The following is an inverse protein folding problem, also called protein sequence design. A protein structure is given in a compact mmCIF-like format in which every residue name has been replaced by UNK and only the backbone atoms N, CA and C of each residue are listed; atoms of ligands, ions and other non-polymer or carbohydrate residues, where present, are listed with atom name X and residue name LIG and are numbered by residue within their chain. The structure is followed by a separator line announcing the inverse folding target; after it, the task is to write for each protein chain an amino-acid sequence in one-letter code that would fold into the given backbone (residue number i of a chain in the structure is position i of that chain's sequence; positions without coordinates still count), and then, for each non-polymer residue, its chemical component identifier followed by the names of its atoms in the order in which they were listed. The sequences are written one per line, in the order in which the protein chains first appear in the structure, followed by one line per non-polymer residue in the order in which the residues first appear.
data_IF_791386800046
#
_entry.id   IF_791386800046
#
_cell.length_a   1.000
_cell.length_b   1.000
_cell.length_c   1.000
_cell.angle_alpha   90.00
_cell.angle_beta   90.00
_cell.angle_gamma   90.00
#
_symmetry.space_group_name_H-M   'P 1'
#
loop_
_entity.id
_entity.type
_entity.pdbx_description
1 polymer ?
#
# COMPACT_ATOMS: atom_id res chain seq x y z
N UNK A 1 63.83 -20.91 -104.39
CA UNK A 1 64.32 -20.19 -102.62
C UNK A 1 63.39 -20.87 -102.39
N UNK A 2 63.70 -21.76 -100.52
CA UNK A 2 63.71 -21.94 -99.36
C UNK A 2 61.75 -22.45 -99.51
N UNK A 3 61.70 -23.53 -98.21
CA UNK A 3 62.23 -23.94 -97.08
C UNK A 3 60.94 -25.01 -96.78
N UNK A 4 61.39 -26.43 -96.65
CA UNK A 4 61.32 -27.59 -95.65
C UNK A 4 59.80 -27.48 -94.59
N UNK A 5 59.20 -28.68 -94.38
CA UNK A 5 59.14 -29.11 -93.31
C UNK A 5 57.40 -29.55 -93.64
N UNK A 6 56.51 -30.37 -93.05
CA UNK A 6 56.98 -31.75 -92.45
C UNK A 6 55.44 -32.65 -91.75
N UNK A 7 55.46 -33.91 -91.81
CA UNK A 7 54.52 -34.56 -91.40
C UNK A 7 53.77 -34.44 -89.76
N UNK A 8 52.94 -34.64 -89.18
CA UNK A 8 52.51 -35.11 -88.21
C UNK A 8 50.95 -35.42 -87.64
N UNK A 9 50.47 -36.58 -87.93
CA UNK A 9 49.01 -36.89 -86.96
C UNK A 9 49.26 -36.57 -85.71
N UNK A 10 48.26 -37.10 -85.21
CA UNK A 10 47.64 -37.35 -83.61
C UNK A 10 46.02 -37.28 -83.30
N UNK A 11 45.84 -38.42 -83.36
CA UNK A 11 44.12 -38.74 -82.59
C UNK A 11 44.66 -37.58 -81.46
N UNK A 12 43.32 -37.14 -81.24
CA UNK A 12 43.01 -36.55 -79.66
C UNK A 12 41.78 -37.18 -78.89
N UNK A 13 41.80 -38.42 -78.58
CA UNK A 13 41.12 -39.00 -77.03
C UNK A 13 40.44 -37.92 -76.71
N UNK A 14 39.36 -37.24 -75.92
CA UNK A 14 38.22 -36.58 -75.41
C UNK A 14 38.37 -38.15 -73.99
N UNK A 15 39.70 -38.20 -73.02
CA UNK A 15 39.63 -38.59 -71.83
C UNK A 15 38.49 -38.07 -71.18
N UNK A 16 37.66 -38.62 -70.67
CA UNK A 16 36.79 -38.52 -69.78
C UNK A 16 37.05 -38.71 -68.14
N UNK A 17 37.51 -37.86 -67.21
CA UNK A 17 37.78 -38.00 -65.98
C UNK A 17 37.26 -38.97 -65.29
N UNK A 18 38.13 -39.76 -64.94
CA UNK A 18 38.27 -41.33 -64.02
C UNK A 18 37.15 -41.00 -62.86
N UNK A 19 36.02 -42.20 -62.81
CA UNK A 19 35.65 -42.24 -61.83
C UNK A 19 35.22 -41.13 -60.72
N UNK A 20 34.05 -41.11 -60.54
CA UNK A 20 33.62 -40.44 -59.21
C UNK A 20 33.23 -41.49 -58.46
N UNK A 21 34.08 -41.07 -56.88
CA UNK A 21 33.94 -42.59 -56.14
C UNK A 21 32.35 -42.45 -55.89
N UNK A 22 31.98 -43.74 -56.33
CA UNK A 22 30.70 -44.33 -55.71
C UNK A 22 30.26 -44.17 -53.77
N UNK A 23 29.60 -42.64 -53.48
CA UNK A 23 29.65 -42.32 -52.14
C UNK A 23 28.77 -43.47 -51.88
N UNK A 24 29.08 -44.58 -51.26
CA UNK A 24 28.03 -45.15 -50.41
C UNK A 24 26.98 -44.28 -49.92
N UNK A 25 25.53 -44.77 -50.04
CA UNK A 25 24.39 -43.69 -49.57
C UNK A 25 24.67 -43.83 -47.99
N UNK A 26 24.90 -42.96 -46.62
CA UNK A 26 25.02 -43.19 -45.39
C UNK A 26 24.17 -43.61 -45.24
N UNK A 27 24.59 -44.61 -43.77
CA UNK A 27 23.84 -45.53 -43.19
C UNK A 27 22.34 -45.01 -42.99
N UNK A 28 21.49 -45.70 -42.81
CA UNK A 28 20.35 -44.73 -42.10
C UNK A 28 20.89 -44.27 -40.36
N UNK A 29 21.12 -44.69 -39.72
CA UNK A 29 22.20 -44.84 -38.14
C UNK A 29 22.89 -43.56 -38.27
N UNK A 30 24.03 -43.84 -39.26
CA UNK A 30 24.66 -42.30 -39.36
C UNK A 30 23.99 -41.03 -39.38
N UNK A 31 23.04 -40.93 -40.53
CA UNK A 31 22.16 -40.17 -41.26
C UNK A 31 21.28 -39.55 -39.78
N UNK A 32 20.90 -40.36 -38.89
CA UNK A 32 20.43 -39.88 -37.73
C UNK A 32 21.26 -39.41 -36.28
N UNK A 33 22.18 -39.74 -36.52
CA UNK A 33 23.26 -39.32 -35.12
C UNK A 33 23.69 -38.21 -35.91
N UNK A 34 24.01 -37.38 -37.27
CA UNK A 34 24.08 -35.86 -37.56
C UNK A 34 23.05 -34.90 -37.41
N UNK A 35 21.38 -35.90 -37.28
CA UNK A 35 20.43 -34.98 -37.26
C UNK A 35 20.50 -34.57 -35.50
N UNK A 36 20.82 -36.01 -34.72
CA UNK A 36 20.59 -35.62 -33.62
C UNK A 36 21.96 -34.80 -32.82
N UNK A 37 23.11 -34.30 -33.19
CA UNK A 37 23.94 -34.02 -33.04
C UNK A 37 23.74 -32.46 -33.68
N UNK A 38 23.36 -32.43 -34.70
CA UNK A 38 22.35 -30.61 -35.55
C UNK A 38 21.60 -30.50 -34.53
N UNK A 39 20.42 -30.98 -34.52
CA UNK A 39 19.46 -30.54 -33.21
C UNK A 39 19.52 -30.09 -31.40
N UNK A 40 20.92 -31.11 -30.81
CA UNK A 40 21.71 -31.15 -30.35
C UNK A 40 22.23 -29.53 -29.88
N UNK A 41 22.68 -29.17 -30.89
CA UNK A 41 23.64 -27.74 -30.45
C UNK A 41 23.00 -26.59 -30.93
N UNK A 42 21.55 -26.97 -32.14
CA UNK A 42 20.56 -25.90 -32.45
C UNK A 42 20.02 -25.69 -31.03
N UNK A 43 19.81 -26.81 -30.54
CA UNK A 43 18.88 -26.54 -28.87
C UNK A 43 19.85 -25.93 -28.10
N UNK A 44 21.00 -26.19 -27.47
CA UNK A 44 21.93 -25.78 -26.87
C UNK A 44 22.36 -24.38 -26.74
N UNK A 45 22.12 -24.25 -28.53
CA UNK A 45 22.43 -22.06 -28.97
C UNK A 45 21.07 -21.55 -28.33
N UNK A 46 20.03 -21.87 -28.77
CA UNK A 46 18.57 -21.49 -28.43
C UNK A 46 18.14 -21.47 -26.99
N UNK A 47 18.87 -22.12 -25.91
CA UNK A 47 18.68 -22.37 -24.78
C UNK A 47 19.90 -21.31 -24.33
N UNK A 48 21.06 -21.36 -24.59
CA UNK A 48 21.83 -20.26 -24.24
C UNK A 48 21.34 -18.59 -24.99
N UNK A 49 21.23 -18.88 -25.63
CA UNK A 49 19.94 -17.27 -26.09
C UNK A 49 19.18 -16.71 -25.50
N UNK A 50 18.20 -17.80 -25.56
CA UNK A 50 16.75 -17.48 -24.41
C UNK A 50 17.66 -17.11 -23.02
N UNK A 51 18.69 -17.78 -22.17
CA UNK A 51 19.24 -17.54 -21.15
C UNK A 51 19.18 -15.83 -21.24
N UNK A 52 20.25 -15.22 -22.33
CA UNK A 52 20.63 -14.19 -22.30
C UNK A 52 19.65 -12.95 -21.98
N UNK A 53 18.54 -13.39 -23.17
CA UNK A 53 17.57 -12.72 -23.00
C UNK A 53 16.48 -12.46 -21.96
N UNK A 54 16.56 -13.68 -21.18
CA UNK A 54 15.67 -13.68 -19.69
C UNK A 54 16.65 -13.01 -18.88
N UNK A 55 18.08 -13.20 -18.96
CA UNK A 55 18.94 -12.24 -18.07
C UNK A 55 18.58 -10.52 -17.93
N UNK A 56 18.83 -10.47 -19.74
CA UNK A 56 18.81 -8.93 -19.79
C UNK A 56 17.02 -8.60 -19.58
N UNK A 57 16.04 -9.02 -19.91
CA UNK A 57 14.81 -8.78 -18.93
C UNK A 57 14.72 -8.52 -17.80
N UNK A 58 15.45 -9.29 -17.05
CA UNK A 58 15.11 -9.20 -15.70
C UNK A 58 16.20 -8.20 -14.66
N UNK A 59 17.31 -8.06 -15.51
CA UNK A 59 18.42 -6.87 -15.26
C UNK A 59 17.63 -5.23 -15.98
N UNK A 60 16.64 -5.19 -16.99
CA UNK A 60 15.92 -3.98 -17.14
C UNK A 60 15.19 -3.99 -16.18
N UNK A 61 14.64 -4.93 -15.62
CA UNK A 61 13.47 -4.81 -14.45
C UNK A 61 13.45 -4.63 -13.16
N UNK A 62 14.89 -5.01 -12.82
CA UNK A 62 15.55 -4.71 -11.56
C UNK A 62 16.06 -3.10 -12.05
N UNK A 63 16.97 -2.53 -12.69
CA UNK A 63 17.16 -1.02 -13.64
C UNK A 63 16.00 -0.33 -12.88
N UNK A 64 14.55 -0.64 -13.85
CA UNK A 64 12.98 0.08 -13.77
C UNK A 64 13.41 0.21 -12.28
N UNK A 65 12.78 -1.33 -11.70
CA UNK A 65 12.49 -0.94 -10.31
C UNK A 65 13.71 0.15 -9.05
N UNK A 66 14.75 0.16 -9.38
CA UNK A 66 15.68 0.96 -8.82
C UNK A 66 15.33 2.73 -9.12
N UNK A 67 15.69 2.72 -10.55
CA UNK A 67 14.59 4.19 -10.79
C UNK A 67 13.61 4.91 -10.01
N UNK A 68 12.78 4.21 -10.35
CA UNK A 68 11.52 4.76 -9.37
C UNK A 68 11.58 4.30 -7.67
N UNK A 69 12.38 4.33 -6.73
CA UNK A 69 12.87 4.14 -5.57
C UNK A 69 12.48 5.69 -5.11
N UNK A 70 11.58 5.50 -4.24
CA UNK A 70 10.79 6.80 -3.20
C UNK A 70 11.14 6.18 -2.08
N UNK A 71 10.83 7.60 -0.85
CA UNK A 71 10.62 7.44 0.35
C UNK A 71 9.20 7.47 0.82
N UNK A 72 8.86 6.97 1.57
CA UNK A 72 7.25 7.11 2.37
C UNK A 72 7.45 8.84 3.38
N UNK A 73 6.64 9.38 3.13
CA UNK A 73 6.13 10.57 3.77
C UNK A 73 6.04 9.88 5.28
N UNK A 74 6.50 10.56 6.58
CA UNK A 74 6.33 10.52 8.27
C UNK A 74 6.94 8.71 8.22
N UNK A 75 6.65 7.05 7.71
CA UNK A 75 7.63 6.09 7.68
C UNK A 75 8.76 6.37 7.53
N UNK A 76 9.64 6.48 6.47
CA UNK A 76 10.71 6.68 6.00
C UNK A 76 10.53 5.08 5.55
N UNK A 77 9.76 4.71 5.26
CA UNK A 77 10.08 3.13 4.12
C UNK A 77 10.22 3.48 2.97
N UNK A 78 11.42 2.59 2.58
CA UNK A 78 11.68 2.76 0.91
C UNK A 78 10.59 2.09 -0.12
N UNK A 79 9.89 2.67 -0.79
CA UNK A 79 8.42 2.40 -1.92
C UNK A 79 9.08 2.38 -3.11
N UNK A 80 8.41 1.55 -3.77
CA UNK A 80 8.76 1.91 -5.44
C UNK A 80 7.32 2.12 -6.32
N UNK A 81 7.50 3.26 -6.56
CA UNK A 81 6.57 4.48 -6.71
C UNK A 81 6.64 4.88 -8.29
N UNK A 82 6.13 4.34 -9.26
CA UNK A 82 5.97 4.86 -10.95
C UNK A 82 5.43 6.08 -11.52
N UNK A 83 4.11 5.13 -10.70
CA UNK A 83 2.72 6.10 -11.24
C UNK A 83 2.68 7.59 -10.51
N UNK A 84 2.53 8.70 -11.61
CA UNK A 84 2.62 9.86 -11.63
C UNK A 84 1.50 10.87 -10.68
N UNK A 85 1.33 11.69 -10.32
CA UNK A 85 0.16 12.41 -9.82
C UNK A 85 -1.09 12.69 -11.33
N UNK A 86 -0.35 12.92 -11.85
CA UNK A 86 -1.58 12.83 -12.93
C UNK A 86 -2.38 11.51 -13.51
N UNK A 87 -1.27 10.45 -13.40
CA UNK A 87 -1.90 8.83 -13.86
C UNK A 87 -3.13 9.12 -12.45
N UNK A 88 -2.72 9.47 -11.38
CA UNK A 88 -3.52 9.36 -10.04
C UNK A 88 -5.37 9.56 -9.94
N UNK A 89 -4.39 11.16 -10.53
CA UNK A 89 -5.90 11.81 -10.70
C UNK A 89 -6.88 11.41 -11.52
N UNK A 90 -5.74 11.28 -13.03
CA UNK A 90 -7.29 10.20 -13.75
C UNK A 90 -7.68 9.20 -13.33
N UNK A 91 -6.67 8.23 -12.22
CA UNK A 91 -7.19 7.08 -11.87
C UNK A 91 -8.27 7.41 -10.75
N UNK A 92 -8.13 8.44 -9.97
CA UNK A 92 -9.39 9.25 -8.87
C UNK A 92 -10.46 9.64 -9.89
N UNK A 93 -10.65 10.19 -10.74
CA UNK A 93 -11.48 10.69 -11.53
C UNK A 93 -12.50 9.72 -11.97
N UNK A 94 -12.02 8.48 -12.64
CA UNK A 94 -12.62 7.32 -13.11
C UNK A 94 -13.20 6.78 -11.89
N UNK A 95 -12.57 6.33 -10.72
CA UNK A 95 -12.88 5.73 -9.37
C UNK A 95 -14.40 6.20 -8.53
N UNK A 96 -14.50 8.23 -8.88
CA UNK A 96 -15.01 8.77 -8.54
C UNK A 96 -16.36 8.91 -9.32
N UNK A 97 -16.38 8.72 -10.80
CA UNK A 97 -17.29 8.93 -11.79
C UNK A 97 -18.56 7.55 -10.94
N UNK A 98 -17.67 6.32 -11.26
CA UNK A 98 -17.94 4.78 -10.99
C UNK A 98 -18.98 4.87 -9.89
N UNK A 99 -17.97 5.33 -8.58
CA UNK A 99 -19.24 5.10 -7.16
C UNK A 99 -20.14 6.14 -7.04
N UNK A 100 -19.97 7.50 -7.21
CA UNK A 100 -20.55 8.15 -7.13
C UNK A 100 -22.12 7.71 -8.26
N UNK A 101 -21.75 7.40 -9.62
CA UNK A 101 -22.71 6.60 -10.28
C UNK A 101 -23.74 5.74 -9.82
N UNK A 102 -22.87 4.43 -9.61
CA UNK A 102 -23.43 3.48 -9.09
C UNK A 102 -24.35 3.27 -7.45
N UNK A 103 -24.22 4.42 -6.79
CA UNK A 103 -24.43 4.88 -5.26
C UNK A 103 -25.32 6.44 -5.49
N UNK A 104 -25.95 6.83 -6.47
CA UNK A 104 -26.66 8.08 -6.26
C UNK A 104 -27.49 8.52 -5.70
N UNK A 105 -28.64 7.24 -5.45
CA UNK A 105 -29.83 7.08 -4.77
C UNK A 105 -29.41 6.55 -3.26
N UNK A 106 -28.71 6.35 -2.97
CA UNK A 106 -28.46 6.08 -1.39
C UNK A 106 -26.86 6.53 -0.68
N UNK A 107 -26.91 8.02 -1.17
CA UNK A 107 -26.18 9.37 -0.96
C UNK A 107 -26.79 9.88 -0.10
N UNK A 108 -26.33 10.41 1.38
CA UNK A 108 -26.92 10.84 1.97
C UNK A 108 -26.48 12.31 2.06
N UNK A 109 -27.95 13.59 2.19
CA UNK A 109 -27.40 14.43 2.10
C UNK A 109 -26.19 15.27 2.58
N UNK A 110 -25.69 16.40 2.27
CA UNK A 110 -24.29 17.01 2.85
C UNK A 110 -25.02 17.67 4.69
N UNK A 111 -26.18 18.10 4.73
CA UNK A 111 -26.66 18.14 5.91
C UNK A 111 -27.49 17.13 6.75
N UNK A 112 -26.82 16.13 6.51
CA UNK A 112 -27.42 14.91 7.03
C UNK A 112 -26.52 14.82 8.71
N UNK A 113 -26.84 14.49 9.89
CA UNK A 113 -25.94 14.55 10.70
C UNK A 113 -24.74 13.79 10.97
N UNK A 114 -24.73 12.93 9.88
CA UNK A 114 -23.63 11.71 9.72
C UNK A 114 -22.33 12.71 8.67
N UNK A 115 -23.33 12.68 8.01
CA UNK A 115 -21.90 13.62 6.80
C UNK A 115 -21.27 14.71 7.44
N UNK A 116 -22.34 15.38 8.34
CA UNK A 116 -21.38 16.68 8.99
C UNK A 116 -20.56 16.49 10.09
N UNK A 117 -21.02 15.10 10.49
CA UNK A 117 -19.86 14.63 11.55
C UNK A 117 -18.67 14.36 10.98
N UNK A 118 -18.90 13.35 10.05
CA UNK A 118 -17.61 12.78 9.06
C UNK A 118 -16.69 13.88 8.69
N UNK A 119 -17.51 15.05 7.68
CA UNK A 119 -16.75 16.20 7.43
C UNK A 119 -16.25 16.71 8.41
N UNK A 120 -16.93 17.24 9.63
CA UNK A 120 -15.91 18.12 10.63
C UNK A 120 -14.92 17.15 11.43
N UNK A 121 -14.69 15.75 11.60
CA UNK A 121 -14.00 15.12 11.85
C UNK A 121 -12.68 15.25 10.77
N UNK A 122 -12.50 15.47 8.89
CA UNK A 122 -12.00 15.23 8.51
C UNK A 122 -11.25 16.52 7.88
N UNK A 123 -11.60 17.52 8.35
CA UNK A 123 -11.40 19.45 8.78
C UNK A 123 -10.45 19.20 9.45
N UNK A 124 -10.23 18.41 10.58
CA UNK A 124 -9.73 18.15 11.44
C UNK A 124 -8.45 17.77 11.19
N UNK A 125 -8.83 16.41 10.32
CA UNK A 125 -7.21 15.07 10.05
C UNK A 125 -6.49 15.72 8.72
N UNK A 126 -7.20 16.56 7.96
CA UNK A 126 -7.02 17.02 6.55
C UNK A 126 -5.57 18.39 6.25
N UNK A 127 -5.60 18.97 7.20
CA UNK A 127 -4.60 20.02 7.75
C UNK A 127 -3.07 19.27 7.93
N UNK A 128 -3.62 18.29 9.41
CA UNK A 128 -2.08 17.63 10.00
C UNK A 128 -1.40 16.79 8.74
N UNK A 129 -2.56 15.80 8.19
CA UNK A 129 -1.58 15.14 7.11
C UNK A 129 -0.94 15.54 5.76
N UNK A 130 -1.10 16.96 5.69
CA UNK A 130 -0.45 18.16 4.91
C UNK A 130 -1.12 17.58 3.46
N UNK A 131 -1.89 17.11 3.02
CA UNK A 131 -2.82 16.71 2.01
C UNK A 131 -3.50 18.07 1.75
N UNK A 132 -3.26 19.18 2.07
CA UNK A 132 -4.40 20.56 2.02
C UNK A 132 -4.73 20.64 0.34
N UNK A 133 -3.78 20.56 -0.41
CA UNK A 133 -3.81 20.88 -2.18
C UNK A 133 -4.96 20.27 -2.92
N UNK A 134 -5.52 18.91 -2.19
CA UNK A 134 -6.43 18.28 -2.77
C UNK A 134 -8.16 18.48 -2.46
N UNK A 135 -8.84 18.55 -3.30
CA UNK A 135 -10.16 18.66 -3.62
C UNK A 135 -11.02 17.47 -2.54
N UNK A 136 -10.98 17.89 -1.36
CA UNK A 136 -11.48 17.26 -0.33
C UNK A 136 -12.99 17.06 -0.67
N UNK A 137 -13.70 16.14 -0.99
CA UNK A 137 -15.23 15.99 -0.58
C UNK A 137 -15.57 14.71 0.31
N UNK A 138 -16.78 14.50 1.56
CA UNK A 138 -17.22 13.79 1.98
C UNK A 138 -18.66 13.21 1.76
N UNK A 139 -18.98 11.66 1.43
CA UNK A 139 -19.53 11.07 1.34
C UNK A 139 -20.14 10.09 1.86
N UNK A 140 -21.18 10.13 2.11
CA UNK A 140 -21.81 8.68 3.18
C UNK A 140 -22.64 8.12 2.31
N UNK A 141 -22.59 6.62 2.00
CA UNK A 141 -23.49 6.05 1.21
C UNK A 141 -24.34 5.25 2.28
N UNK A 142 -25.93 5.27 2.26
CA UNK A 142 -26.28 4.01 2.62
C UNK A 142 -26.37 2.64 2.74
N UNK A 143 -25.41 1.99 3.49
CA UNK A 143 -25.30 0.68 3.15
C UNK A 143 -24.86 0.33 4.50
N UNK A 144 -25.78 -1.02 4.89
CA UNK A 144 -25.28 -1.24 5.65
C UNK A 144 -24.15 -2.54 6.41
N UNK A 145 -23.25 -2.38 5.79
CA UNK A 145 -22.17 -2.87 5.28
C UNK A 145 -21.00 -2.13 5.92
N UNK A 146 -20.56 -2.58 7.21
CA UNK A 146 -19.15 -1.86 7.41
C UNK A 146 -18.10 -0.83 6.58
N UNK A 147 -17.73 -0.17 6.38
CA UNK A 147 -16.69 0.04 5.43
C UNK A 147 -16.69 1.68 5.50
N UNK A 148 -15.31 1.99 5.36
CA UNK A 148 -14.65 3.50 5.24
C UNK A 148 -13.81 3.45 4.33
N UNK A 149 -13.22 3.80 3.33
CA UNK A 149 -12.29 4.63 2.02
C UNK A 149 -11.63 5.59 1.53
N UNK A 150 -10.73 6.33 1.15
CA UNK A 150 -10.52 7.30 0.79
C UNK A 150 -9.69 7.15 -0.38
N UNK A 151 -10.18 7.48 -1.88
CA UNK A 151 -10.16 7.82 -3.04
C UNK A 151 -8.43 8.64 -3.11
N UNK A 152 -7.89 8.10 -4.46
CA UNK A 152 -6.74 9.27 -4.66
C UNK A 152 -7.11 10.44 -5.11
N UNK A 153 -6.45 11.33 -4.59
CA UNK A 153 -7.14 13.07 -5.43
C UNK A 153 -8.05 13.46 -3.58
N UNK A 154 -8.76 12.67 -2.64
CA UNK A 154 -9.03 13.35 -1.42
C UNK A 154 -10.69 13.01 -1.49
N UNK A 155 -11.03 12.17 -2.17
CA UNK A 155 -12.56 11.59 -2.02
C UNK A 155 -12.44 10.51 -0.87
N UNK A 156 -13.68 10.85 0.44
CA UNK A 156 -13.56 9.98 1.51
C UNK A 156 -15.04 9.68 1.40
N UNK A 157 -15.08 8.01 1.26
CA UNK A 157 -16.42 7.77 1.55
C UNK A 157 -16.96 6.74 2.53
N UNK A 158 -17.59 6.86 3.39
CA UNK A 158 -17.87 6.21 4.47
C UNK A 158 -19.51 5.86 4.30
N UNK A 159 -19.57 4.36 4.64
CA UNK A 159 -20.95 3.62 4.92
C UNK A 159 -21.74 3.33 6.26
N UNK A 160 -22.80 3.56 6.35
CA UNK A 160 -23.45 4.03 7.60
C UNK A 160 -23.62 2.81 8.54
N UNK A 161 -23.33 1.25 8.22
CA UNK A 161 -22.91 0.52 8.88
C UNK A 161 -21.88 0.77 9.81
N UNK A 162 -20.44 1.72 9.57
CA UNK A 162 -19.41 1.90 10.04
C UNK A 162 -19.96 2.77 11.33
N UNK A 163 -20.84 2.95 11.58
CA UNK A 163 -22.07 3.48 12.83
C UNK A 163 -22.08 2.94 13.72
N UNK A 164 -22.49 1.68 13.46
CA UNK A 164 -22.80 0.27 14.37
C UNK A 164 -21.52 -0.11 15.03
N UNK A 165 -20.41 -0.17 14.90
CA UNK A 165 -19.00 -0.48 15.08
C UNK A 165 -18.32 0.47 15.90
N UNK A 166 -18.32 1.91 15.28
CA UNK A 166 -17.81 3.13 15.98
C UNK A 166 -18.38 3.65 17.00
N UNK A 167 -18.52 4.15 18.17
CA UNK A 167 -18.80 4.28 19.22
C UNK A 167 -18.58 6.14 19.87
N UNK A 168 -17.54 6.15 18.72
CA UNK A 168 -17.34 7.72 19.44
C UNK A 168 -16.73 8.49 18.20
N UNK A 169 -16.61 9.67 18.35
CA UNK A 169 -15.58 11.19 16.75
C UNK A 169 -14.51 10.47 17.14
N UNK A 170 -13.53 10.44 17.75
CA UNK A 170 -12.40 9.87 18.50
C UNK A 170 -12.13 8.31 17.85
N UNK A 171 -13.06 7.16 17.54
CA UNK A 171 -13.06 6.51 17.14
C UNK A 171 -13.54 6.44 15.54
N UNK A 172 -14.18 7.29 15.26
CA UNK A 172 -14.34 7.82 13.73
C UNK A 172 -12.80 8.17 13.42
N UNK A 173 -12.06 9.22 14.01
CA UNK A 173 -10.99 10.16 13.47
C UNK A 173 -9.85 9.15 13.72
N UNK A 174 -9.67 7.73 14.53
CA UNK A 174 -8.91 6.76 13.95
C UNK A 174 -9.17 6.10 12.47
N UNK A 175 -10.22 5.60 12.62
CA UNK A 175 -10.51 5.00 11.39
C UNK A 175 -10.36 5.77 10.11
N UNK A 176 -10.89 6.98 10.06
CA UNK A 176 -10.17 8.21 9.11
C UNK A 176 -8.98 8.84 8.85
N UNK A 177 -8.51 8.63 9.89
CA UNK A 177 -6.92 8.84 10.38
C UNK A 177 -6.11 7.46 9.43
N UNK A 178 -6.58 6.50 9.60
CA UNK A 178 -6.04 5.15 8.56
C UNK A 178 -6.23 5.11 7.56
N UNK A 179 -7.14 5.84 6.68
CA UNK A 179 -7.85 5.70 5.30
C UNK A 179 -6.89 6.92 5.13
N UNK A 180 -6.92 8.33 5.70
CA UNK A 180 -6.37 9.19 5.41
C UNK A 180 -4.80 8.69 4.82
N UNK A 181 -3.95 8.06 6.12
CA UNK A 181 -2.92 7.94 5.57
C UNK A 181 -2.24 6.96 4.91
N UNK A 182 -3.90 5.70 4.16
CA UNK A 182 -3.29 5.42 2.88
C UNK A 182 -3.04 6.29 1.63
N UNK A 183 -3.56 7.26 1.61
CA UNK A 183 -3.51 8.40 0.96
C UNK A 183 -2.07 9.38 0.72
N UNK A 184 -1.58 9.43 1.96
CA UNK A 184 -0.26 10.07 2.55
C UNK A 184 0.63 9.36 2.11
N UNK A 185 0.88 7.85 2.55
CA UNK A 185 1.79 6.57 1.49
C UNK A 185 1.04 6.69 0.39
N UNK A 186 0.20 7.25 -0.29
CA UNK A 186 -0.15 7.05 -1.58
C UNK A 186 0.08 5.15 -1.68
N UNK A 187 -0.45 4.46 -0.97
CA UNK A 187 -0.66 3.26 -1.32
C UNK A 187 -0.68 2.42 -2.18
N UNK A 188 -1.93 2.87 -3.21
CA UNK A 188 -3.11 2.45 -4.20
C UNK A 188 -2.01 2.97 -5.19
N UNK A 189 -1.03 4.02 -5.58
CA UNK A 189 -0.45 4.51 -6.33
C UNK A 189 0.83 3.40 -6.28
N UNK A 190 1.23 2.99 -5.17
CA UNK A 190 2.50 1.81 -5.01
C UNK A 190 1.88 0.16 -5.65
N UNK A 191 0.89 -0.21 -5.19
CA UNK A 191 0.55 -1.59 -5.56
C UNK A 191 0.43 -1.20 -7.23
N UNK A 192 -0.46 -0.50 -7.79
CA UNK A 192 -0.28 0.31 -9.28
C UNK A 192 0.56 -0.19 -9.95
N UNK A 193 1.98 0.76 -9.40
CA UNK A 193 3.30 0.85 -10.01
C UNK A 193 4.04 -0.61 -9.71
N UNK A 194 3.55 -1.38 -8.34
CA UNK A 194 4.22 -2.97 -9.10
C UNK A 194 3.58 -3.78 -9.83
N UNK A 195 1.63 -3.64 -9.89
CA UNK A 195 1.39 -4.48 -11.17
C UNK A 195 1.71 -3.99 -12.62
N UNK A 196 2.35 -2.28 -12.90
CA UNK A 196 2.64 -2.15 -14.38
C UNK A 196 3.69 -2.19 -14.25
N UNK A 197 4.81 -2.66 -13.96
CA UNK A 197 6.33 -3.19 -13.63
C UNK A 197 5.76 -4.43 -14.20
N UNK A 198 5.05 -5.42 -13.72
CA UNK A 198 4.45 -6.78 -13.55
C UNK A 198 4.16 -6.95 -14.62
N UNK A 199 3.02 -6.32 -15.44
CA UNK A 199 2.36 -6.40 -16.72
C UNK A 199 3.88 -5.94 -18.19
N UNK A 200 4.31 -4.63 -17.58
CA UNK A 200 5.57 -4.78 -18.95
C UNK A 200 6.35 -5.85 -19.17
N UNK A 201 7.08 -6.38 -17.56
CA UNK A 201 7.97 -7.32 -17.58
C UNK A 201 7.40 -8.85 -18.35
N UNK A 202 6.13 -8.96 -17.91
CA UNK A 202 5.24 -9.74 -18.53
C UNK A 202 5.09 -9.75 -20.23
N UNK A 203 4.67 -8.72 -20.63
CA UNK A 203 5.10 -8.53 -21.79
C UNK A 203 6.24 -8.78 -22.99
N UNK A 204 6.94 -7.69 -22.09
CA UNK A 204 8.54 -7.90 -22.73
C UNK A 204 9.39 -9.90 -22.72
N UNK A 205 8.66 -10.46 -21.59
CA UNK A 205 8.54 -12.06 -21.77
C UNK A 205 8.23 -12.63 -23.21
N UNK A 206 6.62 -12.05 -23.17
CA UNK A 206 5.97 -12.58 -24.36
C UNK A 206 6.59 -12.28 -25.43
N UNK A 207 7.30 -11.45 -25.58
CA UNK A 207 7.33 -10.80 -26.95
C UNK A 207 8.54 -11.62 -27.62
N UNK A 208 9.37 -11.96 -26.60
CA UNK A 208 10.66 -12.83 -26.37
C UNK A 208 10.82 -14.27 -26.62
N UNK A 209 9.39 -14.47 -26.32
CA UNK A 209 8.73 -15.59 -26.30
C UNK A 209 9.37 -16.83 -24.69
N UNK A 210 9.20 -15.92 -23.96
CA UNK A 210 10.07 -16.43 -22.61
C UNK A 210 9.07 -16.97 -21.40
N UNK A 211 8.07 -17.98 -22.64
CA UNK A 211 6.88 -18.42 -21.62
C UNK A 211 7.03 -18.68 -20.27
N UNK A 212 8.10 -19.70 -19.77
CA UNK A 212 8.26 -19.77 -18.53
C UNK A 212 8.23 -18.97 -17.40
N UNK A 213 8.70 -17.60 -17.92
CA UNK A 213 9.24 -16.39 -16.95
C UNK A 213 7.78 -15.59 -16.96
N UNK A 214 6.61 -15.76 -17.95
CA UNK A 214 5.45 -15.33 -17.78
C UNK A 214 4.56 -16.02 -16.62
N UNK A 215 4.54 -17.31 -16.67
CA UNK A 215 3.76 -18.05 -15.58
C UNK A 215 4.56 -17.54 -13.77
N UNK A 216 6.00 -17.72 -13.66
CA UNK A 216 6.19 -17.33 -12.70
C UNK A 216 6.42 -16.04 -12.68
N UNK A 217 6.12 -14.71 -12.76
CA UNK A 217 5.27 -13.52 -12.77
C UNK A 217 3.85 -13.44 -12.16
N UNK A 218 3.35 -14.05 -13.13
CA UNK A 218 1.51 -14.01 -12.58
C UNK A 218 1.72 -15.12 -11.50
N UNK A 219 2.19 -16.05 -11.31
CA UNK A 219 2.30 -17.04 -9.61
C UNK A 219 2.92 -15.76 -8.84
N UNK A 220 4.11 -15.31 -8.97
CA UNK A 220 4.45 -14.27 -7.96
C UNK A 220 3.40 -13.11 -7.40
N UNK A 221 2.39 -13.23 -8.10
CA UNK A 221 1.47 -11.89 -7.19
C UNK A 221 1.20 -12.28 -6.08
N UNK A 222 0.97 -13.80 -5.42
CA UNK A 222 0.38 -14.08 -4.17
C UNK A 222 1.51 -13.94 -3.09
N UNK A 223 2.93 -14.21 -3.80
CA UNK A 223 4.08 -14.09 -2.83
C UNK A 223 4.88 -12.59 -2.86
N UNK A 224 4.50 -11.87 -3.55
CA UNK A 224 4.57 -10.20 -3.11
C UNK A 224 3.64 -9.64 -2.43
N UNK A 225 2.50 -10.15 -2.76
CA UNK A 225 1.51 -9.20 -2.63
C UNK A 225 0.82 -9.59 -1.22
N UNK A 226 0.90 -10.62 -0.81
CA UNK A 226 0.52 -10.56 0.85
C UNK A 226 1.32 -9.98 1.77
N UNK A 227 2.42 -10.15 1.96
CA UNK A 227 2.90 -9.65 2.76
C UNK A 227 3.67 -7.98 2.66
N UNK A 228 3.23 -7.31 1.56
CA UNK A 228 3.12 -6.21 1.10
C UNK A 228 2.03 -5.80 1.49
N UNK A 229 1.30 -6.19 1.50
CA UNK A 229 -0.45 -5.56 1.84
C UNK A 229 -0.57 -5.36 2.78
N UNK A 230 0.28 -6.82 4.36
CA UNK A 230 0.13 -6.02 5.91
C UNK A 230 0.94 -5.18 6.36
N UNK A 231 2.07 -4.66 5.30
CA UNK A 231 3.01 -3.92 5.88
C UNK A 231 2.75 -2.32 5.65
N UNK A 232 1.38 -2.27 4.53
CA UNK A 232 0.77 -1.37 4.17
C UNK A 232 -0.17 -0.80 4.91
N UNK A 233 -0.30 -2.13 5.83
CA UNK A 233 -1.84 -1.86 6.60
C UNK A 233 -1.03 -1.21 7.55
N UNK A 234 -0.06 -2.09 8.36
CA UNK A 234 0.85 -1.78 9.53
C UNK A 234 1.44 0.42 9.67
N UNK A 235 1.69 0.19 8.38
CA UNK A 235 2.43 1.66 8.41
C UNK A 235 1.00 2.27 7.94
N UNK A 236 -0.08 2.21 7.72
CA UNK A 236 -1.60 2.87 7.67
C UNK A 236 -1.64 3.35 9.30
N UNK A 237 -1.60 1.95 10.38
CA UNK A 237 -2.49 2.30 11.46
C UNK A 237 -1.16 3.11 11.70
N UNK A 238 0.03 3.06 11.67
CA UNK A 238 0.90 3.94 12.40
C UNK A 238 1.02 5.60 11.90
N UNK A 239 1.01 5.98 10.56
CA UNK A 239 0.46 7.13 10.53
C UNK A 239 -0.82 7.45 10.62
N UNK A 240 -1.35 6.75 10.64
CA UNK A 240 -3.44 7.37 10.92
C UNK A 240 -3.74 7.55 12.58
N UNK A 241 -2.84 6.44 13.49
CA UNK A 241 -2.61 7.21 14.71
C UNK A 241 -1.76 8.35 14.85
N UNK A 242 -0.85 9.00 14.43
CA UNK A 242 0.06 10.21 14.69
C UNK A 242 -0.94 11.03 14.14
N UNK A 243 -2.23 11.46 12.56
CA UNK A 243 -2.96 11.85 12.42
C UNK A 243 -3.84 12.12 13.03
N UNK A 244 -4.52 11.10 14.08
CA UNK A 244 -5.30 11.41 15.05
C UNK A 244 -5.01 12.05 15.88
N UNK A 245 -3.93 11.88 16.70
CA UNK A 245 -3.39 12.67 17.88
C UNK A 245 -2.90 13.81 17.33
N UNK A 246 -2.29 13.88 16.17
CA UNK A 246 -1.92 15.61 15.83
C UNK A 246 -3.34 16.41 15.48
N UNK A 247 -4.27 15.67 15.26
CA UNK A 247 -5.85 16.21 15.22
C UNK A 247 -6.21 16.70 16.05
N UNK A 248 -5.78 16.26 17.55
CA UNK A 248 -6.27 16.88 18.59
C UNK A 248 -7.40 15.49 19.56
N UNK A 249 -7.58 14.37 18.85
CA UNK A 249 -8.43 13.17 19.23
C UNK A 249 -8.14 12.46 19.85
N UNK A 250 -8.66 12.19 20.94
CA UNK A 250 -8.49 10.52 22.52
C UNK A 250 -7.97 9.64 21.10
N UNK A 251 -6.55 9.49 21.33
CA UNK A 251 -6.20 7.95 20.90
C UNK A 251 -5.72 7.18 21.84
N UNK A 252 -6.22 7.54 23.15
CA UNK A 252 -5.87 6.68 24.21
C UNK A 252 -7.94 7.11 25.08
N UNK A 253 -7.65 5.86 25.79
CA UNK A 253 -9.19 6.33 26.55
C UNK A 253 -8.95 7.47 27.70
N UNK A 254 -8.15 7.65 28.34
CA UNK A 254 -7.72 8.37 29.19
C UNK A 254 -8.51 9.60 29.63
N UNK A 255 -8.51 10.16 28.37
CA UNK A 255 -9.50 11.68 28.68
C UNK A 255 -10.78 11.84 28.28
N UNK A 256 -11.23 11.03 28.24
CA UNK A 256 -13.22 10.92 28.20
C UNK A 256 -13.32 11.44 29.15
N UNK A 257 -13.24 12.06 30.11
CA UNK A 257 -14.11 12.73 31.14
C UNK A 257 -13.90 14.49 30.74
N UNK A 258 -13.37 14.71 30.11
CA UNK A 258 -13.10 16.53 29.63
C UNK A 258 -13.77 16.54 28.33
N UNK A 259 -15.50 16.78 28.22
CA UNK A 259 -16.02 18.16 27.10
C UNK A 259 -16.60 17.39 25.43
N UNK A 260 -15.91 16.21 25.26
CA UNK A 260 -16.66 15.74 23.69
C UNK A 260 -16.69 14.35 23.88
N UNK A 261 -17.94 14.01 24.59
CA UNK A 261 -18.89 13.05 23.77
C UNK A 261 -20.20 13.15 23.17
N UNK A 262 -20.70 12.73 22.37
CA UNK A 262 -21.81 12.57 22.16
C UNK A 262 -22.25 10.71 22.08
N UNK A 263 -22.69 10.37 23.22
CA UNK A 263 -22.72 9.17 23.40
C UNK A 263 -23.62 8.95 23.23
N UNK A 264 -23.52 7.39 21.80
CA UNK A 264 -24.67 7.17 21.78
C UNK A 264 -25.57 5.71 22.30
N UNK A 265 -24.74 5.39 23.24
CA UNK A 265 -25.26 4.24 24.25
C UNK A 265 -24.88 4.48 25.98
N UNK A 266 -25.38 4.67 26.36
CA UNK A 266 -25.01 4.75 27.93
C UNK A 266 -24.62 3.56 29.05
N UNK A 267 -24.59 2.34 28.25
CA UNK A 267 -24.98 1.27 29.34
C UNK A 267 -23.67 0.41 29.52
N UNK A 268 -22.58 0.60 28.61
CA UNK A 268 -21.23 -0.87 28.36
C UNK A 268 -20.35 -0.28 28.34
N UNK A 269 -19.07 0.31 29.16
CA UNK A 269 -17.81 0.19 28.97
C UNK A 269 -17.18 0.11 30.96
N UNK A 270 -17.03 -1.60 31.21
CA UNK A 270 -15.72 -1.41 32.13
C UNK A 270 -15.07 -2.35 31.43
N UNK A 271 -14.14 -1.26 30.41
CA UNK A 271 -12.67 -1.83 29.47
C UNK A 271 -11.73 -1.50 30.37
N UNK A 272 -11.13 -3.02 30.69
CA UNK A 272 -9.79 -3.34 31.85
C UNK A 272 -8.61 -2.70 30.92
N UNK A 273 -8.53 -2.31 29.92
CA UNK A 273 -7.30 -1.62 29.18
C UNK A 273 -7.56 -0.07 28.41
N UNK A 274 -7.06 0.39 28.96
CA UNK A 274 -7.51 1.80 28.46
C UNK A 274 -7.15 3.08 27.25
N UNK A 275 -7.39 2.13 25.89
CA UNK A 275 -6.96 2.87 24.89
C UNK A 275 -8.02 2.86 24.08
N UNK A 276 -8.00 3.86 23.42
CA UNK A 276 -9.12 3.71 22.22
C UNK A 276 -9.27 3.01 21.15
N UNK A 277 -7.80 3.04 20.31
CA UNK A 277 -7.76 2.52 19.30
C UNK A 277 -7.40 1.07 19.30
N UNK A 278 -6.25 0.16 20.18
CA UNK A 278 -6.64 -0.83 20.22
C UNK A 278 -7.78 -1.27 20.39
N UNK A 279 -9.05 -0.77 21.57
CA UNK A 279 -10.06 -1.07 21.41
C UNK A 279 -10.80 -0.98 20.14
N UNK A 280 -10.97 -0.40 19.36
CA UNK A 280 -11.75 0.25 17.91
C UNK A 280 -10.90 -1.55 17.65
N UNK A 281 -9.99 -1.74 17.44
CA UNK A 281 -9.41 -2.82 16.58
C UNK A 281 -9.65 -4.19 16.56
N UNK A 282 -9.44 -4.63 18.36
CA UNK A 282 -10.20 -5.67 18.60
C UNK A 282 -12.20 -5.69 18.92
N UNK A 283 -12.50 -4.90 18.65
CA UNK A 283 -14.32 -4.45 18.29
C UNK A 283 -14.26 -4.98 16.42
N UNK A 284 -13.33 -4.23 16.15
CA UNK A 284 -13.29 -4.85 14.49
C UNK A 284 -12.99 -6.53 14.09
N UNK A 285 -12.03 -6.89 14.76
CA UNK A 285 -11.90 -8.16 14.74
C UNK A 285 -12.46 -9.06 15.87
N UNK A 286 -13.36 -8.99 16.45
CA UNK A 286 -14.16 -9.83 17.20
C UNK A 286 -15.45 -9.53 16.72
N UNK A 287 -16.00 -8.07 16.52
CA UNK A 287 -17.57 -7.90 15.36
C UNK A 287 -17.40 -8.63 14.13
N UNK A 288 -16.15 -8.35 13.58
CA UNK A 288 -16.01 -8.89 11.72
C UNK A 288 -15.40 -10.28 11.57
N UNK A 289 -14.36 -10.64 12.34
CA UNK A 289 -13.83 -11.79 12.50
C UNK A 289 -14.63 -13.12 12.48
N UNK A 290 -15.68 -13.27 12.91
CA UNK A 290 -16.89 -14.21 12.16
C UNK A 290 -17.33 -13.73 10.79
N UNK A 291 -17.17 -12.63 10.38
CA UNK A 291 -17.92 -12.38 9.14
C UNK A 291 -16.13 -11.75 8.12
N UNK A 292 -15.51 -13.04 7.74
CA UNK A 292 -14.19 -12.61 6.96
C UNK A 292 -14.43 -12.26 5.59
N UNK A 293 -16.07 -11.92 5.42
CA UNK A 293 -17.01 -11.26 4.18
C UNK A 293 -17.05 -10.02 4.27
N UNK A 294 -16.75 -9.16 5.67
CA UNK A 294 -16.93 -7.81 5.45
C UNK A 294 -15.99 -6.94 4.76
N UNK A 295 -16.65 -6.22 3.96
CA UNK A 295 -16.07 -5.10 2.81
C UNK A 295 -14.67 -4.54 3.61
N UNK A 296 -15.20 -4.09 4.97
CA UNK A 296 -13.58 -3.47 5.66
C UNK A 296 -12.55 -4.73 5.63
N UNK A 297 -12.93 -5.75 6.52
CA UNK A 297 -11.81 -7.25 6.77
C UNK A 297 -11.07 -7.51 5.21
N UNK A 298 -12.29 -7.40 4.04
CA UNK A 298 -11.65 -7.75 2.88
C UNK A 298 -10.83 -6.94 2.19
N UNK A 299 -10.45 -5.48 2.43
CA UNK A 299 -10.01 -4.28 1.95
C UNK A 299 -8.73 -4.17 3.25
N UNK A 300 -8.87 -4.15 4.45
CA UNK A 300 -8.11 -4.12 5.58
C UNK A 300 -8.29 -5.34 6.78
N UNK A 301 -6.77 -6.14 6.30
CA UNK A 301 -7.39 -7.24 7.20
C UNK A 301 -6.37 -6.96 8.76
N UNK A 302 -7.41 -7.33 9.51
CA UNK A 302 -7.10 -7.42 11.07
C UNK A 302 -6.05 -8.04 11.48
N UNK A 303 -5.36 -8.35 12.58
CA UNK A 303 -5.04 -9.56 13.21
C UNK A 303 -4.45 -8.49 14.43
N UNK A 304 -3.93 -9.80 15.30
CA UNK A 304 -3.83 -9.74 17.27
C UNK A 304 -2.34 -8.85 17.13
N UNK A 305 -1.44 -9.46 16.01
CA UNK A 305 0.07 -8.99 15.64
C UNK A 305 -0.26 -6.96 15.73
N UNK A 306 -1.27 -7.07 14.63
CA UNK A 306 -1.42 -5.47 14.41
C UNK A 306 -1.70 -4.44 15.47
N UNK A 307 -2.88 -5.27 16.34
CA UNK A 307 -3.27 -4.87 17.46
C UNK A 307 -1.94 -4.11 18.70
N UNK A 308 -1.44 -5.36 18.74
CA UNK A 308 -0.11 -5.02 19.87
C UNK A 308 0.71 -4.21 19.28
N UNK A 309 1.14 -3.76 17.36
CA UNK A 309 1.83 -2.76 17.04
C UNK A 309 1.31 -1.39 17.32
N UNK A 310 -0.03 -1.50 17.41
CA UNK A 310 -0.71 -0.32 17.62
C UNK A 310 -0.85 0.05 19.27
N UNK A 311 -0.53 -0.64 20.21
CA UNK A 311 -0.26 -0.81 21.71
C UNK A 311 0.77 0.01 21.67
N UNK A 312 1.95 -0.58 20.80
CA UNK A 312 3.48 -0.30 21.06
C UNK A 312 3.72 1.28 20.77
N UNK A 313 3.02 1.87 19.51
CA UNK A 313 3.19 3.59 19.11
C UNK A 313 2.02 3.92 19.49
N UNK A 314 1.11 3.59 20.75
CA UNK A 314 0.25 4.82 20.95
C UNK A 314 1.20 5.54 22.37
N UNK A 315 2.47 5.47 22.76
CA UNK A 315 2.84 6.05 23.46
C UNK A 315 3.70 7.55 23.09
N UNK A 316 4.13 7.24 21.57
CA UNK A 316 4.86 8.26 20.74
C UNK A 316 3.58 9.13 19.70
N UNK A 317 2.57 8.25 19.73
CA UNK A 317 0.85 9.28 19.45
C UNK A 317 0.57 10.26 20.38
N UNK A 318 0.82 9.72 22.01
CA UNK A 318 0.25 10.65 22.99
C UNK A 318 1.38 12.10 23.12
N UNK A 319 2.42 11.54 22.96
CA UNK A 319 3.45 12.59 22.51
C UNK A 319 3.25 13.63 21.71
N UNK A 320 2.73 13.19 20.30
CA UNK A 320 2.54 13.94 19.40
C UNK A 320 1.22 15.00 19.97
N UNK A 321 0.16 14.11 20.08
CA UNK A 321 -1.05 14.79 21.18
C UNK A 321 -0.68 16.24 21.44
N UNK A 322 0.47 16.01 22.77
CA UNK A 322 1.00 16.96 23.48
C UNK A 322 1.68 18.05 22.45
N UNK A 323 2.49 17.72 21.85
CA UNK A 323 3.49 18.57 21.12
C UNK A 323 2.23 19.41 19.53
N UNK A 324 1.11 18.85 19.62
CA UNK A 324 0.63 19.75 18.81
C UNK A 324 -0.39 21.12 19.71
N UNK A 325 0.16 20.94 20.95
CA UNK A 325 -0.98 22.32 21.57
C UNK A 325 -1.84 21.56 21.75
N UNK A 326 -2.82 20.97 21.47
CA UNK A 326 -4.29 20.41 22.07
C UNK A 326 -5.14 20.82 22.73
N UNK A 327 -4.28 21.01 24.13
CA UNK A 327 -5.33 21.63 25.31
C UNK A 327 -5.31 22.89 25.52
N UNK A 328 -4.69 24.09 23.97
CA UNK A 328 -4.60 25.39 24.02
C UNK A 328 -6.25 25.69 23.13
N UNK A 329 -6.62 24.68 22.54
CA UNK A 329 -8.24 24.93 21.88
C UNK A 329 -9.33 25.10 22.61
N UNK A 330 -9.83 24.23 24.03
CA UNK A 330 -10.58 24.63 24.60
C UNK A 330 -10.35 25.77 25.77
N UNK A 331 -9.01 25.82 25.89
CA UNK A 331 -8.41 26.77 26.67
C UNK A 331 -8.96 28.38 26.55
N UNK A 332 -8.86 28.71 24.77
CA UNK A 332 -9.07 29.76 23.76
C UNK A 332 -10.81 29.56 23.90
N UNK A 333 -11.43 28.90 23.71
CA UNK A 333 -12.76 28.74 24.10
C UNK A 333 -13.51 29.42 25.76
N UNK A 334 -12.60 28.86 26.46
CA UNK A 334 -13.18 29.18 27.44
C UNK A 334 -12.83 30.64 28.39
N UNK A 335 -11.75 31.12 27.65
CA UNK A 335 -11.09 32.64 27.48
C UNK A 335 -12.26 33.19 26.92
N UNK A 336 -12.27 33.30 25.52
CA UNK A 336 -13.61 33.76 25.45
C UNK A 336 -15.19 33.88 26.27
N UNK A 337 -15.39 32.51 26.05
CA UNK A 337 -17.21 32.73 26.49
C UNK A 337 -16.89 33.04 28.31
N UNK A 338 -15.67 33.16 28.55
CA UNK A 338 -15.35 34.20 30.33
C UNK A 338 -15.47 36.05 29.95
N UNK A 339 -14.69 35.91 28.85
CA UNK A 339 -15.19 37.19 28.79
C UNK A 339 -16.59 37.79 27.22
N UNK A 340 -17.01 36.77 27.06
CA UNK A 340 -18.66 36.56 27.22
C UNK A 340 -19.59 36.90 28.36
N UNK A 341 -19.08 36.39 29.05
CA UNK A 341 -19.75 36.01 30.26
C UNK A 341 -18.99 36.21 31.68
N UNK A 342 -19.22 38.25 31.62
CA UNK A 342 -18.95 38.65 33.08
C UNK A 342 -19.73 38.41 34.37
N UNK A 343 -19.48 37.30 34.66
CA UNK A 343 -19.97 37.10 36.65
C UNK A 343 -19.15 35.44 36.61
N UNK A 344 -17.66 35.37 37.36
CA UNK A 344 -17.24 34.45 37.95
C UNK A 344 -16.22 34.91 38.54
N UNK A 345 -16.30 35.58 39.90
CA UNK A 345 -15.17 35.58 40.66
C UNK A 345 -13.55 35.34 40.24
N UNK A 346 -12.76 36.60 41.06
CA UNK A 346 -11.20 36.43 40.92
C UNK A 346 -10.46 35.42 41.31
N UNK A 347 -9.85 35.00 40.69
CA UNK A 347 -8.73 33.92 40.68
C UNK A 347 -7.39 34.43 40.28
N UNK A 348 -6.32 34.38 41.38
CA UNK A 348 -4.93 35.31 41.37
C UNK A 348 -4.37 35.26 40.08
N UNK A 349 -3.55 36.36 39.47
CA UNK A 349 -3.00 36.43 38.04
C UNK A 349 -1.67 35.63 38.41
N UNK A 350 -1.21 34.99 37.95
CA UNK A 350 0.21 34.41 37.79
C UNK A 350 0.62 35.03 36.79
N UNK A 351 2.12 35.40 36.10
CA UNK A 351 2.32 36.60 35.19
C UNK A 351 2.27 35.14 34.12
N UNK A 352 1.87 35.39 32.59
CA UNK A 352 2.20 35.03 31.58
C UNK A 352 3.00 35.66 30.96
N UNK A 353 4.57 35.68 30.99
CA UNK A 353 5.22 36.34 30.35
C UNK A 353 5.40 35.80 28.68
N UNK A 354 4.81 37.24 28.10
CA UNK A 354 5.46 36.77 26.85
C UNK A 354 6.33 36.76 26.14
N UNK A 355 7.01 35.66 25.39
CA UNK A 355 8.05 35.67 24.27
C UNK A 355 7.02 34.90 22.91
N UNK A 356 7.13 36.24 22.43
CA UNK A 356 6.88 36.01 20.96
C UNK A 356 8.22 35.56 20.46
N UNK A 357 7.70 34.56 19.15
CA UNK A 357 8.76 34.53 18.41
C UNK A 357 9.57 32.75 18.63
N UNK A 358 9.13 31.76 17.71
CA UNK A 358 10.04 31.00 17.39
C UNK A 358 9.44 30.22 16.27
N UNK A 359 10.08 30.31 15.03
CA UNK A 359 9.57 29.55 14.02
C UNK A 359 9.54 28.15 14.35
N UNK A 360 8.11 27.90 14.11
CA UNK A 360 7.41 26.39 13.65
C UNK A 360 7.93 25.86 12.86
N UNK A 361 8.69 25.00 13.97
CA UNK A 361 9.84 23.70 13.72
C UNK A 361 8.18 23.00 13.54
N UNK A 362 8.59 22.27 12.26
CA UNK A 362 8.33 21.69 11.25
C UNK A 362 8.36 20.06 12.45
N UNK A 363 7.35 19.49 13.12
CA UNK A 363 7.16 18.51 14.37
C UNK A 363 8.30 17.37 13.91
N UNK A 364 9.09 17.28 14.80
CA UNK A 364 9.89 16.10 14.78
C UNK A 364 9.54 15.19 13.97
N UNK A 365 9.91 14.82 12.96
CA UNK A 365 9.79 13.40 12.01
C UNK A 365 9.65 12.54 13.17
N UNK A 366 8.27 11.64 13.45
CA UNK A 366 7.78 10.48 14.26
C UNK A 366 9.15 9.28 13.49
N UNK A 367 10.24 8.92 14.62
CA UNK A 367 11.53 8.06 13.79
C UNK A 367 11.42 6.89 12.94
N UNK A 368 11.76 6.81 12.46
CA UNK A 368 11.75 5.70 11.25
C UNK A 368 12.31 4.18 11.50
N UNK A 369 13.05 4.66 12.98
CA UNK A 369 13.11 3.67 14.11
C UNK A 369 11.60 3.06 14.72
N UNK A 370 11.04 3.89 15.22
CA UNK A 370 9.74 3.27 16.04
C UNK A 370 9.10 2.87 15.48
N UNK A 371 8.56 3.06 14.04
CA UNK A 371 8.33 2.65 12.84
C UNK A 371 8.89 0.98 12.66
N UNK A 372 9.90 0.70 12.54
CA UNK A 372 11.01 -0.58 12.31
C UNK A 372 10.84 -1.29 14.02
N UNK A 373 10.67 -0.91 14.77
CA UNK A 373 10.74 -1.71 16.06
C UNK A 373 8.72 -2.34 16.48
N UNK A 374 7.99 -1.40 15.98
CA UNK A 374 6.77 -1.86 15.84
C UNK A 374 6.31 -2.64 14.71
N UNK A 375 6.98 -3.12 13.60
CA UNK A 375 7.38 -4.72 12.72
C UNK A 375 7.61 -5.60 13.01
N UNK A 376 8.82 -5.32 14.34
CA UNK A 376 9.85 -6.19 14.50
C UNK A 376 8.28 -6.65 15.90
N UNK A 377 7.79 -6.07 16.57
CA UNK A 377 6.75 -7.08 17.39
C UNK A 377 5.34 -7.55 16.71
N UNK A 378 5.34 -6.96 15.12
CA UNK A 378 4.39 -7.84 14.56
C UNK A 378 4.57 -9.32 14.01
N UNK A 379 6.05 -9.01 13.65
CA UNK A 379 7.34 -10.56 13.23
C UNK A 379 7.03 -11.02 14.61
N UNK A 380 6.96 -10.63 15.73
CA UNK A 380 7.19 -11.31 17.18
C UNK A 380 5.92 -12.28 17.58
N UNK A 381 4.96 -11.48 17.24
CA UNK A 381 4.21 -11.81 17.42
C UNK A 381 2.99 -12.62 16.97
N UNK A 382 3.64 -12.76 15.16
CA UNK A 382 2.88 -13.53 14.39
C UNK A 382 3.47 -14.88 14.34
N UNK A 383 5.02 -14.77 14.82
CA UNK A 383 5.59 -16.19 15.22
C UNK A 383 5.04 -16.55 16.64
N UNK A 384 4.48 -15.92 17.33
CA UNK A 384 3.91 -16.73 18.41
C UNK A 384 2.69 -17.42 18.00
N UNK A 385 2.04 -16.59 17.45
CA UNK A 385 0.63 -17.57 17.32
C UNK A 385 0.42 -18.50 16.35
N UNK A 386 1.42 -18.22 15.35
CA UNK A 386 1.88 -19.46 14.98
C UNK A 386 2.07 -20.63 15.70
N UNK A 387 2.66 -20.45 16.63
CA UNK A 387 3.48 -21.66 17.18
C UNK A 387 2.27 -22.20 18.13
N UNK A 388 1.73 -21.11 18.97
CA UNK A 388 0.27 -21.51 19.79
C UNK A 388 -0.46 -22.32 18.71
N UNK A 389 -1.32 -22.21 18.04
CA UNK A 389 -1.78 -22.96 16.79
C UNK A 389 -1.53 -24.23 16.70
N UNK A 390 -0.11 -24.10 16.59
CA UNK A 390 0.51 -25.49 16.22
C UNK A 390 0.26 -26.42 17.78
N UNK A 391 0.72 -25.89 18.70
CA UNK A 391 1.07 -26.51 19.84
C UNK A 391 -0.43 -26.62 20.58
N UNK A 392 -1.67 -26.27 19.73
CA UNK A 392 -3.08 -26.45 20.10
C UNK A 392 -3.77 -26.17 21.34
N UNK A 393 -2.72 -24.60 21.73
CA UNK A 393 -2.80 -23.71 22.78
C UNK A 393 -3.44 -23.09 22.21
N UNK A 394 -4.80 -22.88 22.32
CA UNK A 394 -5.83 -21.56 22.05
C UNK A 394 -5.82 -20.98 23.26
N UNK A 395 -5.56 -19.54 23.14
CA UNK A 395 -5.47 -18.40 24.10
C UNK A 395 -7.04 -18.70 24.48
N UNK A 396 -7.51 -18.77 26.00
CA UNK A 396 -8.87 -18.59 26.43
C UNK A 396 -8.70 -16.83 26.27
#
# INVERSE_FOLDING_TARGET
MSSHRGSLGLHNRCQAPTTLPSASKPSLEEARSVIREHNQERRSKRRRFATYISASVLALSAGYYLMYLDTVPISGRIRFLDVTPQEEQWLADVLYNELISDNQDKLLSEWNPLTLMVAGVAKRLIPVSGLTNLDWRVHVIENPEPNAFVLPGGKIFVNTGLFEIVRSVDELAIVLGHEIAHQVARHTSEKLSFNKMRILTAGLCWVFGIEWLVLQIAASHYFVSLPFSRQIEAEADYIGLHLAAAACYAVDFYFAYGAHTIILHPDDVPLKDPSAAPTLWTRFNSELGGLEKSAYLSDHPTSSARIEAVKFWLPGAIERRKASECDKMPAFMEAFMGMLGGWAGERKKEHLSTENGADAKKPETASYEEFLQGLAVIRSTTARDIIDQHEGRTSK
#
